data_IF_102106089740
#
_entry.id   IF_102106089740
#
_cell.length_a   1.000
_cell.length_b   1.000
_cell.length_c   1.000
_cell.angle_alpha   90.00
_cell.angle_beta   90.00
_cell.angle_gamma   90.00
#
_symmetry.space_group_name_H-M   'P 1'
#
loop_
_entity.id
_entity.type
_entity.pdbx_description
1 polymer ?
#
# COMPACT_ATOMS: atom_id res chain seq x y z
N UNK A 1 0.98 16.34 5.23
CA UNK A 1 1.50 17.31 6.30
C UNK A 1 0.23 17.95 6.75
N UNK A 2 -0.49 18.84 5.78
CA UNK A 2 -1.71 19.47 6.97
C UNK A 2 -2.68 18.67 8.20
N UNK A 3 -3.09 17.87 7.08
CA UNK A 3 -4.05 16.62 7.56
C UNK A 3 -3.11 16.11 9.54
N UNK A 4 -1.97 15.74 9.26
CA UNK A 4 -1.20 15.08 10.57
C UNK A 4 -0.95 16.60 11.86
N UNK A 5 -0.93 17.93 11.02
CA UNK A 5 -0.70 19.15 12.09
C UNK A 5 -2.70 19.20 12.80
N UNK A 6 -3.09 18.81 11.74
CA UNK A 6 -4.58 19.02 12.23
C UNK A 6 -5.20 17.89 13.20
N UNK A 7 -4.49 16.67 12.52
CA UNK A 7 -4.34 15.50 14.11
C UNK A 7 -4.25 16.18 14.78
N UNK A 8 -2.86 16.52 15.47
CA UNK A 8 -1.93 17.08 16.54
C UNK A 8 -2.68 18.28 17.12
N UNK A 9 -3.73 19.08 16.59
CA UNK A 9 -3.92 20.16 17.02
C UNK A 9 -5.61 19.69 17.41
N UNK A 10 -6.33 18.37 17.09
CA UNK A 10 -7.51 17.77 17.49
C UNK A 10 -7.13 17.31 18.97
N UNK A 11 -6.33 16.69 19.41
CA UNK A 11 -5.81 16.12 20.24
C UNK A 11 -4.20 16.57 21.41
N UNK A 12 -4.49 17.83 21.63
CA UNK A 12 -3.56 18.38 22.21
C UNK A 12 -2.74 17.73 23.72
N UNK A 13 -3.89 16.64 24.07
CA UNK A 13 -3.43 16.20 25.41
C UNK A 13 -3.06 14.91 24.79
N UNK A 14 -2.53 14.28 23.83
CA UNK A 14 -2.65 13.08 23.40
C UNK A 14 -1.07 11.89 24.22
N UNK A 15 -0.66 12.27 25.14
CA UNK A 15 0.29 11.80 26.02
C UNK A 15 1.30 11.49 25.64
N UNK A 16 1.24 11.28 24.14
CA UNK A 16 3.03 10.79 23.13
C UNK A 16 3.87 12.37 23.05
N UNK A 17 5.10 11.74 23.48
CA UNK A 17 6.28 12.33 23.06
C UNK A 17 6.39 13.14 21.14
N UNK A 18 6.50 14.27 20.94
CA UNK A 18 6.60 14.46 19.64
C UNK A 18 7.47 13.70 18.88
N UNK A 19 8.21 12.95 19.66
CA UNK A 19 9.56 12.22 18.68
C UNK A 19 8.53 10.81 18.41
N UNK A 20 7.79 10.21 19.23
CA UNK A 20 7.16 9.26 18.85
C UNK A 20 6.09 9.38 17.80
N UNK A 21 5.59 10.76 17.73
CA UNK A 21 4.26 11.19 16.90
C UNK A 21 4.98 11.09 15.58
N UNK A 22 6.44 11.75 15.21
CA UNK A 22 7.24 11.36 13.85
C UNK A 22 7.34 10.07 13.59
N UNK A 23 8.03 9.77 14.82
CA UNK A 23 8.16 7.93 14.43
C UNK A 23 7.13 7.38 13.88
N UNK A 24 5.82 7.33 14.55
CA UNK A 24 4.60 6.82 13.91
C UNK A 24 4.17 7.24 12.58
N UNK A 25 4.10 8.80 12.28
CA UNK A 25 3.90 9.32 11.28
C UNK A 25 4.94 8.31 9.97
N UNK A 26 6.45 8.91 10.66
CA UNK A 26 7.02 8.01 9.44
C UNK A 26 6.99 6.73 8.73
N UNK A 27 6.68 5.92 9.95
CA UNK A 27 6.48 4.65 10.09
C UNK A 27 5.07 4.18 8.97
N UNK A 28 3.85 4.98 9.03
CA UNK A 28 3.05 4.94 8.49
C UNK A 28 2.78 5.47 7.16
N UNK A 29 4.29 5.80 6.20
CA UNK A 29 4.75 6.21 5.10
C UNK A 29 4.74 5.15 3.92
N UNK A 30 4.48 5.09 2.92
CA UNK A 30 4.88 4.61 1.80
C UNK A 30 5.84 4.46 1.56
N UNK A 31 6.81 3.44 1.23
CA UNK A 31 8.17 3.39 0.92
C UNK A 31 9.12 4.49 0.07
N UNK A 32 7.92 4.84 -0.91
CA UNK A 32 8.66 6.27 -1.48
C UNK A 32 8.87 7.19 -1.20
N UNK A 33 7.50 7.68 -0.13
CA UNK A 33 7.42 8.60 0.55
C UNK A 33 8.83 9.05 1.54
N UNK A 34 9.44 7.57 2.38
CA UNK A 34 9.99 7.60 3.05
C UNK A 34 11.63 7.65 2.46
N UNK A 35 11.94 7.09 1.42
CA UNK A 35 12.72 7.65 0.59
C UNK A 35 13.17 8.79 0.43
N UNK A 36 11.67 9.30 -0.36
CA UNK A 36 11.98 10.84 -0.53
C UNK A 36 11.91 11.85 0.55
N UNK A 37 11.98 11.74 1.86
CA UNK A 37 12.33 12.12 2.88
C UNK A 37 13.79 11.73 3.20
N UNK A 38 14.51 10.37 3.56
CA UNK A 38 15.52 10.35 3.65
C UNK A 38 16.56 11.08 2.66
N UNK A 39 16.19 11.02 1.57
CA UNK A 39 17.42 11.84 0.16
C UNK A 39 17.48 13.17 0.74
N UNK A 40 16.15 13.81 1.07
CA UNK A 40 16.12 15.27 1.53
C UNK A 40 16.87 15.86 2.86
N UNK A 41 17.61 14.37 3.65
CA UNK A 41 18.16 14.28 4.91
C UNK A 41 19.39 14.27 4.09
N UNK A 42 20.01 13.51 3.75
CA UNK A 42 21.27 13.13 2.80
C UNK A 42 20.90 11.58 4.17
N UNK A 43 20.30 11.38 4.95
CA UNK A 43 20.60 10.20 5.75
C UNK A 43 19.51 9.29 6.31
N UNK A 44 19.02 8.67 7.12
CA UNK A 44 17.52 8.28 7.93
C UNK A 44 16.66 9.23 8.34
N UNK A 45 16.01 9.78 8.18
CA UNK A 45 15.54 10.87 8.48
C UNK A 45 14.83 10.64 10.52
N UNK A 46 14.86 9.65 10.82
CA UNK A 46 14.96 9.34 12.48
C UNK A 46 16.67 9.22 12.87
N UNK A 47 17.25 9.38 12.39
CA UNK A 47 18.65 9.54 13.15
C UNK A 47 18.90 11.11 13.40
N UNK A 48 18.08 12.45 12.54
CA UNK A 48 18.32 13.48 12.72
C UNK A 48 17.54 14.04 14.05
N UNK A 49 17.67 15.31 14.87
CA UNK A 49 16.98 16.24 16.05
C UNK A 49 15.76 16.36 15.37
N UNK A 50 14.88 16.11 16.42
CA UNK A 50 13.18 16.30 16.44
C UNK A 50 12.97 17.60 15.25
N UNK A 51 13.65 19.04 15.35
CA UNK A 51 13.32 19.59 14.69
C UNK A 51 13.80 19.94 13.41
N UNK A 52 14.71 19.03 13.24
CA UNK A 52 15.64 19.34 12.01
C UNK A 52 14.87 18.42 10.69
N UNK A 53 13.76 17.33 11.40
CA UNK A 53 12.87 16.50 11.24
C UNK A 53 11.60 17.17 10.70
N UNK A 54 11.03 17.89 10.97
CA UNK A 54 9.96 18.91 11.13
C UNK A 54 10.33 19.70 9.90
N UNK A 55 11.44 20.46 9.90
CA UNK A 55 11.62 21.49 9.10
C UNK A 55 12.05 20.53 7.53
N UNK A 56 12.51 18.84 7.47
CA UNK A 56 12.67 18.93 6.20
C UNK A 56 11.06 18.69 5.86
N UNK A 57 10.19 18.04 6.63
CA UNK A 57 8.91 17.55 6.16
C UNK A 57 8.16 18.97 5.50
N UNK A 58 7.95 20.12 5.86
CA UNK A 58 7.68 20.86 6.15
C UNK A 58 8.44 21.50 4.71
N UNK A 59 9.44 21.59 4.57
CA UNK A 59 9.99 22.01 2.93
C UNK A 59 9.73 21.34 1.80
N UNK A 60 9.40 19.81 2.43
CA UNK A 60 9.35 19.17 1.24
C UNK A 60 7.99 19.39 0.98
N UNK A 61 6.74 19.36 1.72
CA UNK A 61 5.25 19.42 1.77
C UNK A 61 4.99 20.70 0.86
N UNK A 62 5.84 21.83 1.32
CA UNK A 62 5.85 23.33 0.39
C UNK A 62 6.35 22.84 -1.45
N UNK A 63 7.31 22.56 -1.66
CA UNK A 63 7.67 21.60 -3.02
C UNK A 63 6.46 21.16 -3.43
N UNK A 64 5.86 19.82 -2.83
CA UNK A 64 4.94 19.31 -3.37
C UNK A 64 4.04 20.21 -3.49
N UNK A 65 3.49 20.65 -2.56
CA UNK A 65 2.10 21.85 -3.13
C UNK A 65 2.27 22.75 -4.20
N UNK A 66 3.53 23.34 -4.45
CA UNK A 66 3.82 24.47 -5.41
C UNK A 66 3.58 24.37 -6.27
N UNK A 67 4.05 22.66 -6.94
CA UNK A 67 4.15 21.54 -8.12
C UNK A 67 2.83 21.18 -8.20
N UNK A 68 2.19 20.80 -7.34
CA UNK A 68 1.03 20.25 -7.79
C UNK A 68 0.07 21.74 -7.92
N UNK A 69 -0.02 22.53 -7.39
CA UNK A 69 -0.55 24.32 -8.08
C UNK A 69 -0.19 24.62 -9.31
N UNK A 70 0.99 24.54 -9.68
CA UNK A 70 1.63 24.87 -11.14
C UNK A 70 0.95 23.90 -12.30
N UNK A 71 0.75 22.78 -11.71
CA UNK A 71 0.45 21.61 -12.28
C UNK A 71 -0.92 21.92 -12.84
N UNK A 72 -1.61 22.18 -11.73
CA UNK A 72 -3.13 22.44 -12.07
C UNK A 72 -4.10 23.47 -12.59
N UNK A 73 -2.73 24.82 -12.90
CA UNK A 73 -2.80 26.09 -13.33
C UNK A 73 -2.40 25.72 -15.27
N UNK A 74 -1.36 25.09 -14.65
CA UNK A 74 -1.10 24.58 -16.45
C UNK A 74 -2.21 23.41 -17.47
N UNK A 75 -3.16 22.48 -16.63
CA UNK A 75 -4.12 21.70 -16.95
C UNK A 75 -5.45 22.54 -17.76
N UNK A 76 -5.90 23.98 -17.10
CA UNK A 76 -6.39 24.98 -16.85
C UNK A 76 -6.25 25.89 -18.20
N UNK A 77 -4.86 26.02 -18.79
CA UNK A 77 -4.67 26.76 -19.72
C UNK A 77 -4.44 26.24 -20.93
N UNK A 78 -4.20 24.45 -20.69
CA UNK A 78 -4.69 23.76 -21.99
C UNK A 78 -5.53 23.73 -22.77
N UNK A 79 -6.67 24.05 -22.40
CA UNK A 79 -7.99 24.07 -23.05
C UNK A 79 -7.79 24.94 -24.13
N UNK A 80 -6.80 25.62 -24.44
CA UNK A 80 -6.35 26.74 -25.76
C UNK A 80 -5.77 26.30 -26.73
N UNK A 81 -5.25 24.62 -26.71
CA UNK A 81 -4.58 23.95 -27.82
C UNK A 81 -5.31 22.83 -28.77
N UNK A 82 -6.67 23.08 -29.47
CA UNK A 82 -7.06 22.30 -29.73
C UNK A 82 -6.79 20.85 -30.71
N UNK A 83 -5.32 20.77 -31.09
CA UNK A 83 -5.08 20.18 -32.02
C UNK A 83 -4.66 18.50 -31.37
N UNK A 84 -3.78 19.00 -29.79
CA UNK A 84 -3.40 17.69 -29.00
C UNK A 84 -4.49 17.36 -28.62
N UNK A 85 -5.15 18.13 -27.42
CA UNK A 85 -6.70 17.43 -27.16
C UNK A 85 -7.59 16.26 -27.97
N UNK A 86 -7.40 16.69 -29.58
CA UNK A 86 -8.34 15.49 -30.34
C UNK A 86 -7.43 14.40 -30.49
N UNK A 87 -6.44 14.37 -30.76
CA UNK A 87 -5.20 13.23 -30.80
C UNK A 87 -5.51 12.33 -29.36
N UNK A 88 -5.42 13.19 -28.26
CA UNK A 88 -6.08 12.27 -26.88
C UNK A 88 -6.90 11.62 -26.83
N UNK A 89 -7.98 12.39 -27.00
CA UNK A 89 -9.51 11.72 -27.43
C UNK A 89 -9.71 10.46 -28.64
N UNK A 90 -8.87 10.06 -29.45
CA UNK A 90 -9.10 9.47 -30.38
C UNK A 90 -8.06 8.09 -29.33
N UNK A 91 -6.89 8.25 -29.62
CA UNK A 91 -6.05 7.74 -28.82
C UNK A 91 -6.88 6.68 -27.54
N UNK A 92 -7.22 7.61 -26.50
CA UNK A 92 -7.99 7.29 -25.32
C UNK A 92 -9.32 6.09 -25.81
N UNK A 93 -9.62 6.64 -26.71
CA UNK A 93 -10.99 6.00 -27.73
C UNK A 93 -10.53 4.68 -28.49
N UNK A 94 -9.50 4.67 -28.74
CA UNK A 94 -8.96 3.41 -29.33
C UNK A 94 -8.57 2.45 -28.33
N UNK A 95 -7.57 3.12 -27.00
CA UNK A 95 -7.21 1.96 -26.42
C UNK A 95 -8.51 1.50 -25.34
N UNK A 96 -9.73 2.09 -25.14
CA UNK A 96 -10.71 1.19 -24.46
C UNK A 96 -11.22 0.74 -25.69
N UNK A 97 -11.36 0.71 -26.76
CA UNK A 97 -11.50 -0.39 -27.57
C UNK A 97 -11.25 -1.53 -27.87
N UNK A 98 -10.01 -1.30 -27.56
CA UNK A 98 -9.05 -2.39 -27.69
C UNK A 98 -9.12 -3.44 -26.52
N UNK A 99 -9.25 -3.10 -25.24
CA UNK A 99 -9.15 -3.41 -23.89
C UNK A 99 -10.61 -4.07 -24.19
N UNK A 100 -11.40 -3.37 -24.45
CA UNK A 100 -12.61 -4.13 -24.78
C UNK A 100 -12.85 -5.15 -25.19
N UNK A 101 -12.27 -5.56 -26.32
CA UNK A 101 -11.81 -6.27 -27.67
C UNK A 101 -11.03 -7.79 -26.86
N UNK A 102 -9.72 -7.10 -26.46
CA UNK A 102 -9.47 -8.00 -25.70
C UNK A 102 -10.18 -8.84 -24.44
N UNK A 103 -10.63 -7.83 -23.26
CA UNK A 103 -11.53 -8.76 -22.25
C UNK A 103 -12.29 -9.43 -22.87
N UNK A 104 -13.22 -9.46 -23.87
CA UNK A 104 -14.11 -10.39 -24.63
C UNK A 104 -13.34 -11.43 -24.92
N UNK A 105 -12.30 -11.54 -25.82
CA UNK A 105 -11.40 -12.61 -26.09
C UNK A 105 -11.06 -13.19 -24.77
N UNK A 106 -10.57 -12.91 -23.89
CA UNK A 106 -9.94 -13.52 -22.61
C UNK A 106 -11.46 -14.43 -21.99
N UNK A 107 -12.76 -13.69 -22.10
CA UNK A 107 -13.97 -14.43 -21.44
C UNK A 107 -13.89 -15.59 -22.19
N UNK A 108 -14.03 -15.49 -23.54
CA UNK A 108 -14.68 -16.00 -24.59
C UNK A 108 -13.28 -17.19 -24.33
N UNK A 109 -12.03 -17.38 -24.22
CA UNK A 109 -11.03 -18.35 -24.22
C UNK A 109 -11.40 -19.13 -22.38
N UNK A 110 -11.81 -18.18 -21.78
CA UNK A 110 -11.80 -18.56 -20.38
C UNK A 110 -13.52 -19.75 -19.99
N UNK A 111 -14.18 -19.37 -20.92
CA UNK A 111 -15.43 -20.55 -21.11
C UNK A 111 -15.19 -21.88 -21.89
N UNK A 112 -14.26 -21.58 -23.05
CA UNK A 112 -13.54 -22.85 -23.47
C UNK A 112 -12.86 -23.99 -22.87
N UNK A 113 -11.99 -23.26 -21.57
CA UNK A 113 -11.52 -23.92 -20.52
C UNK A 113 -12.06 -24.81 -19.24
N UNK A 114 -13.66 -23.72 -19.72
CA UNK A 114 -14.33 -24.37 -18.65
C UNK A 114 -15.35 -25.26 -19.16
N UNK A 115 -15.36 -25.67 -20.16
CA UNK A 115 -16.00 -26.78 -20.95
C UNK A 115 -15.34 -28.13 -20.88
N UNK A 116 -14.28 -28.16 -20.26
CA UNK A 116 -13.32 -29.49 -19.74
C UNK A 116 -13.89 -29.62 -18.91
N UNK A 117 -14.32 -31.48 -19.14
CA UNK A 117 -14.98 -32.04 -17.79
C UNK A 117 -13.76 -32.29 -16.55
N UNK A 118 -14.28 -32.13 -15.48
CA UNK A 118 -12.91 -32.27 -14.10
C UNK A 118 -12.27 -33.89 -13.79
N UNK A 119 -11.15 -33.32 -13.91
CA UNK A 119 -10.10 -34.57 -13.76
C UNK A 119 -10.73 -34.84 -12.64
N UNK A 120 -11.02 -36.39 -12.28
CA UNK A 120 -10.88 -37.18 -10.99
C UNK A 120 -10.83 -36.46 -9.29
N UNK A 121 -11.22 -36.34 -8.56
CA UNK A 121 -11.30 -35.76 -7.46
C UNK A 121 -10.25 -36.62 -6.78
N UNK A 122 -9.22 -35.82 -6.46
CA UNK A 122 -8.25 -36.22 -5.62
C UNK A 122 -8.57 -35.84 -3.90
N UNK A 123 -8.15 -36.78 -2.66
CA UNK A 123 -8.71 -36.85 -1.66
C UNK A 123 -8.34 -35.82 -1.22
N UNK A 124 -9.22 -35.14 -0.27
CA UNK A 124 -8.62 -33.97 0.38
C UNK A 124 -7.86 -35.00 1.78
N UNK A 125 -6.90 -34.14 2.60
CA UNK A 125 -6.16 -34.48 4.00
C UNK A 125 -6.61 -33.05 5.05
N UNK A 126 -7.17 -33.63 5.60
CA UNK A 126 -7.42 -32.66 7.18
C UNK A 126 -6.30 -32.18 7.66
N UNK A 127 -5.94 -31.38 7.19
CA UNK A 127 -5.15 -30.37 8.02
C UNK A 127 -5.96 -30.13 9.76
N UNK A 128 -5.00 -30.96 10.84
CA UNK A 128 -5.76 -31.37 12.74
C UNK A 128 -4.66 -29.80 12.71
N UNK A 129 -5.25 -28.91 13.00
CA UNK A 129 -4.74 -27.61 13.86
C UNK A 129 -5.17 -28.06 15.05
N UNK A 130 -4.24 -28.29 16.20
CA UNK A 130 -3.97 -28.71 17.56
C UNK A 130 -4.28 -27.39 18.03
N UNK A 131 -5.25 -26.88 18.46
CA UNK A 131 -5.57 -25.72 19.40
C UNK A 131 -5.50 -25.85 20.66
N UNK A 132 -4.17 -25.44 21.65
CA UNK A 132 -3.91 -25.42 23.26
C UNK A 132 -5.37 -24.73 23.80
N UNK A 133 -6.26 -25.28 24.17
CA UNK A 133 -7.28 -24.46 24.61
C UNK A 133 -7.47 -24.51 26.08
N UNK A 134 -6.15 -24.19 26.44
CA UNK A 134 -6.07 -24.31 28.13
C UNK A 134 -5.67 -23.09 28.77
N UNK A 135 -6.09 -22.11 30.02
CA UNK A 135 -5.47 -21.35 30.36
C UNK A 135 -4.03 -21.47 31.04
N UNK A 136 -3.57 -21.70 30.22
CA UNK A 136 -1.16 -21.27 30.40
C UNK A 136 -1.04 -20.26 29.15
N UNK A 137 0.22 -19.52 29.86
CA UNK A 137 0.46 -18.84 28.59
C UNK A 137 1.70 -19.12 27.88
N UNK A 138 1.73 -18.78 26.31
CA UNK A 138 1.83 -19.28 25.41
C UNK A 138 3.20 -20.35 25.03
N UNK A 139 3.95 -19.63 25.92
CA UNK A 139 5.47 -20.30 25.72
C UNK A 139 5.57 -22.23 26.81
N UNK A 140 4.35 -22.48 27.44
CA UNK A 140 4.37 -23.29 28.49
C UNK A 140 3.80 -24.37 27.49
N UNK A 141 2.67 -24.10 26.14
CA UNK A 141 2.45 -25.35 26.00
C UNK A 141 3.03 -26.60 25.26
N UNK A 142 2.83 -27.66 25.78
CA UNK A 142 3.58 -29.12 25.67
C UNK A 142 2.23 -29.44 24.70
N UNK A 143 3.54 -29.13 22.99
CA UNK A 143 2.58 -29.95 21.76
C UNK A 143 2.79 -31.45 22.53
N UNK A 144 1.62 -32.10 23.50
CA UNK A 144 1.64 -33.69 22.85
C UNK A 144 2.13 -33.85 21.77
N UNK A 145 3.01 -34.20 21.44
CA UNK A 145 3.64 -35.59 20.17
C UNK A 145 3.47 -37.04 20.63
N UNK A 146 2.10 -37.19 21.21
CA UNK A 146 1.58 -38.67 21.23
C UNK A 146 2.17 -39.34 20.09
N UNK A 147 3.37 -39.65 19.42
CA UNK A 147 3.66 -40.79 19.10
C UNK A 147 4.96 -41.53 19.84
N UNK A 148 4.07 -42.75 20.51
CA UNK A 148 4.44 -43.86 20.86
C UNK A 148 5.36 -44.82 19.97
N UNK A 149 6.07 -45.08 19.49
CA UNK A 149 6.42 -46.40 18.67
C UNK A 149 6.53 -47.25 19.61
N UNK A 150 6.33 -48.25 19.17
CA UNK A 150 6.04 -49.61 20.24
C UNK A 150 7.78 -50.46 19.51
N UNK A 151 8.42 -50.32 20.07
CA UNK A 151 10.03 -51.41 19.62
C UNK A 151 9.56 -52.89 19.70
N UNK A 152 9.63 -53.43 18.39
CA UNK A 152 9.88 -55.22 18.28
C UNK A 152 9.89 -55.44 16.92
#
# INVERSE_FOLDING_TARGET
WDRYKDLLRACPHHGFTKWHQLDTFYNALNPADQDSLNSAADCNLLARRTQDVLTIIEKKSKVRNSRNKSIVSQVKSSDANSSSSSEITKLTHAVNQQTSAVTTAMIAILKQFQETPPPASVKAVEEIYVTCGGAHPYYQCLAADGNTFPES
#
